data_IF_378265973566
#
_entry.id   IF_378265973566
#
_cell.length_a   1.000
_cell.length_b   1.000
_cell.length_c   1.000
_cell.angle_alpha   90.00
_cell.angle_beta   90.00
_cell.angle_gamma   90.00
#
_symmetry.space_group_name_H-M   'P 1'
#
loop_
_entity.id
_entity.type
_entity.pdbx_description
1 polymer ?
#
# COMPACT_ATOMS: atom_id res chain seq x y z
N UNK A 1 15.57 -1.01 9.55
CA UNK A 1 15.98 -0.72 8.38
C UNK A 1 16.64 0.63 7.95
N UNK A 2 17.78 0.60 7.12
CA UNK A 2 17.93 2.02 6.61
C UNK A 2 16.66 2.19 5.44
N UNK A 3 16.20 3.19 5.46
CA UNK A 3 15.33 4.06 4.43
C UNK A 3 16.15 4.37 2.93
N UNK A 4 15.73 3.32 2.35
CA UNK A 4 16.74 3.99 1.05
C UNK A 4 16.18 4.82 0.15
N UNK A 5 16.14 5.69 -0.43
CA UNK A 5 15.69 7.04 -1.22
C UNK A 5 15.45 6.39 -2.88
N UNK A 6 15.83 4.99 -3.65
CA UNK A 6 16.04 4.67 -4.58
C UNK A 6 14.55 4.84 -5.08
N UNK A 7 13.65 4.77 -6.35
CA UNK A 7 12.79 4.42 -7.06
C UNK A 7 12.41 3.53 -7.95
N UNK A 8 11.37 2.83 -7.57
CA UNK A 8 10.41 2.93 -6.89
C UNK A 8 10.77 1.97 -5.58
N UNK A 9 9.73 2.86 -5.14
CA UNK A 9 9.81 2.93 -3.46
C UNK A 9 10.39 1.49 -3.03
N UNK A 10 11.30 1.11 -1.66
CA UNK A 10 11.41 -0.23 -0.78
C UNK A 10 9.83 -0.04 -0.14
N UNK A 11 9.66 -1.20 -0.43
CA UNK A 11 8.37 -1.72 0.74
C UNK A 11 8.78 -1.56 2.09
N UNK A 12 9.82 -2.08 2.93
CA UNK A 12 10.27 -1.74 4.24
C UNK A 12 10.23 0.59 4.26
N UNK A 13 10.79 0.80 3.70
CA UNK A 13 10.84 2.12 3.11
C UNK A 13 9.29 2.80 3.35
N UNK A 14 8.37 2.26 2.98
CA UNK A 14 6.89 2.36 2.98
C UNK A 14 6.24 2.10 4.55
N UNK A 15 6.93 0.98 5.10
CA UNK A 15 5.91 0.87 6.53
C UNK A 15 7.03 1.27 7.46
N UNK A 16 8.50 2.08 7.65
CA UNK A 16 9.05 2.71 8.19
C UNK A 16 8.39 4.04 8.03
N UNK A 17 7.88 4.48 6.58
CA UNK A 17 6.94 6.06 6.60
C UNK A 17 6.28 6.19 7.29
N UNK A 18 5.24 4.60 6.98
CA UNK A 18 3.85 5.11 7.62
C UNK A 18 4.09 5.19 9.31
N UNK A 19 4.54 4.23 10.14
CA UNK A 19 4.70 4.57 11.46
C UNK A 19 5.38 5.62 12.02
N UNK A 20 5.89 6.21 10.70
CA UNK A 20 7.02 7.97 11.82
C UNK A 20 5.32 8.81 11.06
N UNK A 21 4.32 8.65 10.81
CA UNK A 21 3.19 9.81 10.33
C UNK A 21 2.32 9.67 11.16
N UNK A 22 1.96 7.88 11.75
CA UNK A 22 0.90 7.51 12.14
C UNK A 22 0.80 7.97 13.73
N UNK A 23 -0.38 8.60 14.19
CA UNK A 23 -0.37 8.81 15.81
C UNK A 23 -0.39 7.40 16.26
N UNK A 24 -0.41 7.30 17.87
CA UNK A 24 -0.02 5.92 18.42
C UNK A 24 -1.91 5.35 18.65
N UNK A 25 -2.24 5.72 18.02
CA UNK A 25 -3.97 5.08 18.01
C UNK A 25 -4.89 5.29 16.90
N UNK A 26 -3.96 5.24 16.24
CA UNK A 26 -4.29 4.61 14.64
C UNK A 26 -4.74 3.45 14.33
N UNK A 27 -5.56 3.01 14.04
CA UNK A 27 -6.20 1.41 13.85
C UNK A 27 -6.00 1.57 11.92
N UNK A 28 -4.97 0.48 12.02
CA UNK A 28 -4.51 -0.45 10.62
C UNK A 28 -5.41 -1.09 10.39
N UNK A 29 -5.66 -1.13 9.08
CA UNK A 29 -6.15 -2.15 8.68
C UNK A 29 -5.36 -3.13 7.32
N UNK A 30 -5.03 -3.94 6.91
CA UNK A 30 -4.20 -4.36 5.96
C UNK A 30 -5.04 -5.07 4.60
N UNK A 31 -5.02 -5.25 3.49
CA UNK A 31 -5.23 -6.24 2.68
C UNK A 31 -4.53 -7.76 2.64
N UNK A 32 -4.46 -8.48 1.87
CA UNK A 32 -3.96 -9.80 1.58
C UNK A 32 -2.30 -9.40 0.01
N UNK A 33 -1.25 -10.08 1.26
CA UNK A 33 -0.15 -9.97 -0.23
C UNK A 33 1.08 -9.62 0.83
N UNK A 34 1.87 -8.69 0.29
CA UNK A 34 3.02 -8.05 1.28
C UNK A 34 2.90 -7.20 2.37
N UNK A 35 1.72 -6.71 1.81
CA UNK A 35 1.88 -5.48 2.92
C UNK A 35 1.08 -6.19 4.63
N UNK A 36 0.37 -7.13 4.18
CA UNK A 36 -0.36 -8.02 5.33
C UNK A 36 0.80 -8.88 5.95
N UNK A 37 1.92 -9.54 5.62
CA UNK A 37 3.19 -10.54 5.44
C UNK A 37 4.00 -9.58 6.84
N UNK A 38 4.40 -8.29 5.90
CA UNK A 38 5.17 -7.49 6.31
C UNK A 38 4.80 -6.17 7.47
N UNK A 39 3.50 -6.08 7.67
CA UNK A 39 3.20 -6.14 9.02
C UNK A 39 3.17 -6.49 9.78
N UNK A 40 2.60 -8.18 9.67
CA UNK A 40 2.66 -9.02 10.74
C UNK A 40 4.02 -9.51 11.47
N UNK A 41 5.21 -9.04 10.40
CA UNK A 41 6.76 -9.47 10.63
C UNK A 41 7.12 -8.15 11.13
N UNK A 42 7.30 -7.15 11.10
CA UNK A 42 7.87 -5.92 11.03
C UNK A 42 7.81 -4.66 11.40
N UNK A 43 6.51 -4.77 11.46
CA UNK A 43 5.60 -3.62 11.86
C UNK A 43 5.54 -3.07 13.29
N UNK A 44 5.78 -2.15 14.31
CA UNK A 44 5.83 -1.35 15.32
C UNK A 44 4.56 -1.66 15.59
N UNK A 45 3.51 -2.71 16.44
CA UNK A 45 2.26 -2.21 17.00
C UNK A 45 2.17 -1.73 17.96
N UNK A 46 2.20 -0.59 18.35
CA UNK A 46 2.00 0.49 19.74
C UNK A 46 0.75 0.00 20.22
N UNK A 47 -0.47 0.26 19.88
CA UNK A 47 -1.76 -0.22 21.02
C UNK A 47 -2.50 -1.80 20.64
N UNK A 48 -2.94 -2.29 21.56
CA UNK A 48 -3.37 -3.63 21.47
C UNK A 48 -4.82 -3.35 20.65
N UNK A 49 -4.71 -3.98 19.64
CA UNK A 49 -6.22 -3.89 19.34
C UNK A 49 -6.41 -3.06 17.58
N UNK A 50 -5.48 -2.55 17.82
CA UNK A 50 -5.32 -1.37 16.63
C UNK A 50 -5.05 -1.60 15.00
N UNK A 51 -4.60 -3.23 14.86
CA UNK A 51 -4.07 -4.02 13.79
C UNK A 51 -5.60 -4.94 13.44
N UNK A 52 -5.99 -5.03 12.46
CA UNK A 52 -7.14 -5.37 11.71
C UNK A 52 -6.41 -6.00 10.55
N UNK A 53 -6.63 -7.45 10.22
CA UNK A 53 -6.54 -8.33 8.95
C UNK A 53 -7.33 -8.28 8.61
N UNK A 54 -8.43 -7.75 7.74
CA UNK A 54 -9.45 -8.28 7.10
C UNK A 54 -8.31 -8.93 5.64
N UNK A 55 -9.15 -10.23 5.71
CA UNK A 55 -8.66 -10.95 4.30
C UNK A 55 -9.06 -10.40 2.80
N UNK A 56 -9.15 -9.62 2.47
CA UNK A 56 -9.20 -8.99 1.10
C UNK A 56 -10.07 -7.60 0.57
N UNK A 57 -9.25 -6.67 2.04
CA UNK A 57 -9.96 -5.41 1.35
C UNK A 57 -10.37 -4.22 0.11
N UNK A 58 -8.47 -4.66 -0.55
CA UNK A 58 -7.89 -3.44 -1.19
C UNK A 58 -8.57 -3.23 -2.62
N UNK A 59 -9.07 -4.46 -3.62
CA UNK A 59 -9.84 -4.73 -4.58
C UNK A 59 -11.50 -3.69 -4.76
N UNK A 60 -11.60 -3.07 -3.25
CA UNK A 60 -13.54 -2.55 -3.69
C UNK A 60 -12.93 -1.08 -3.77
N UNK A 61 -13.12 -0.28 -4.75
CA UNK A 61 -13.07 1.39 -4.74
C UNK A 61 -13.95 1.33 -4.26
N UNK A 62 -15.26 0.84 -4.19
CA UNK A 62 -16.35 1.26 -3.58
C UNK A 62 -16.78 1.78 -2.50
N UNK A 63 -16.41 1.63 -1.46
CA UNK A 63 -15.91 2.11 -0.04
C UNK A 63 -15.58 2.88 -0.10
N UNK A 64 -14.72 4.30 -0.97
CA UNK A 64 -14.52 5.24 -1.22
C UNK A 64 -15.63 6.20 -1.08
N UNK A 65 -17.05 5.82 -1.91
CA UNK A 65 -18.35 6.53 -1.86
C UNK A 65 -18.82 6.54 -0.42
N UNK A 66 -18.67 5.49 0.28
CA UNK A 66 -19.38 5.96 1.81
C UNK A 66 -18.24 6.80 2.58
N UNK A 67 -17.01 6.67 2.47
CA UNK A 67 -16.28 7.47 2.93
C UNK A 67 -16.34 8.92 2.62
N UNK A 68 -16.56 8.97 1.39
CA UNK A 68 -17.22 10.50 0.96
C UNK A 68 -18.34 11.14 1.64
N UNK A 69 -19.06 10.04 1.03
CA UNK A 69 -20.63 10.26 1.67
C UNK A 69 -21.10 10.89 3.16
N UNK A 70 -20.00 10.11 3.66
CA UNK A 70 -20.09 10.28 5.76
C UNK A 70 -19.00 11.23 6.49
N UNK A 71 -18.19 11.86 5.10
CA UNK A 71 -16.91 12.57 4.93
C UNK A 71 -15.99 11.96 6.54
N UNK A 72 -15.19 10.41 5.92
CA UNK A 72 -14.70 10.15 7.08
C UNK A 72 -13.16 9.89 6.42
N UNK A 73 -12.20 10.72 7.30
CA UNK A 73 -10.37 11.00 7.22
C UNK A 73 -10.15 9.65 7.15
N UNK A 74 -10.59 8.47 6.56
CA UNK A 74 -10.01 7.21 5.71
C UNK A 74 -8.67 7.44 4.96
N UNK A 75 -7.30 6.62 5.18
CA UNK A 75 -6.40 6.97 4.26
C UNK A 75 -6.30 5.95 3.53
N UNK A 76 -6.19 5.54 2.71
CA UNK A 76 -5.93 4.17 1.83
C UNK A 76 -4.51 4.61 1.56
N UNK A 77 -3.71 3.33 1.79
CA UNK A 77 -2.05 3.20 1.19
C UNK A 77 -2.27 2.38 0.53
N UNK A 78 -2.14 2.54 -1.05
CA UNK A 78 -1.67 1.62 -2.02
C UNK A 78 -0.32 1.09 -2.46
N UNK A 79 0.24 -0.14 -1.57
CA UNK A 79 1.40 -0.63 -2.17
C UNK A 79 1.53 -1.13 -3.55
N UNK A 80 1.49 -0.19 -4.52
CA UNK A 80 1.55 -0.95 -6.00
C UNK A 80 2.76 -1.24 -6.69
N UNK A 81 2.74 -2.66 -6.60
CA UNK A 81 3.85 -2.95 -7.52
C UNK A 81 4.01 -3.00 -8.80
N UNK A 82 2.93 -2.93 -9.77
CA UNK A 82 2.71 -3.55 -10.63
C UNK A 82 2.28 -4.92 -10.66
N UNK A 83 1.86 -5.91 -10.05
CA UNK A 83 1.81 -7.39 -9.96
C UNK A 83 1.21 -7.99 -8.66
N UNK A 84 0.62 -9.17 -8.71
CA UNK A 84 0.48 -9.89 -7.87
C UNK A 84 1.39 -10.50 -7.20
N UNK A 85 2.28 -9.59 -6.38
CA UNK A 85 3.64 -9.77 -6.23
C UNK A 85 4.28 -11.15 -5.33
N UNK A 86 3.10 -11.28 -4.34
CA UNK A 86 3.70 -12.42 -3.52
C UNK A 86 3.15 -13.82 -4.01
N UNK A 87 2.23 -13.88 -5.33
CA UNK A 87 2.14 -15.19 -6.14
C UNK A 87 3.23 -14.87 -7.19
N UNK A 88 3.56 -13.86 -7.47
CA UNK A 88 4.73 -14.03 -8.38
C UNK A 88 6.08 -14.07 -7.98
N UNK A 89 6.46 -14.05 -6.70
CA UNK A 89 7.20 -14.54 -6.00
C UNK A 89 7.01 -15.70 -5.78
N UNK A 90 6.32 -16.00 -5.78
CA UNK A 90 6.06 -17.97 -5.14
C UNK A 90 6.30 -18.55 -6.18
N UNK A 91 5.45 -18.32 -7.45
CA UNK A 91 5.61 -18.62 -8.64
C UNK A 91 7.35 -18.73 -9.03
N UNK A 92 7.73 -17.75 -9.12
CA UNK A 92 9.04 -17.78 -9.51
C UNK A 92 10.11 -18.44 -8.41
N UNK A 93 9.30 -18.48 -7.48
CA UNK A 93 10.78 -19.47 -6.22
C UNK A 93 10.74 -20.63 -6.35
N UNK A 94 9.31 -21.52 -7.50
CA UNK A 94 9.07 -22.71 -7.07
C UNK A 94 8.93 -23.34 -8.66
N UNK A 95 8.84 -21.87 -9.74
CA UNK A 95 8.32 -23.15 -11.16
C UNK A 95 9.02 -22.21 -11.86
N UNK A 96 9.68 -21.16 -11.12
CA UNK A 96 11.18 -20.29 -12.25
C UNK A 96 10.34 -19.73 -13.23
N UNK A 97 8.99 -19.41 -12.99
CA UNK A 97 8.60 -18.42 -13.74
C UNK A 97 7.43 -17.72 -12.48
N UNK A 98 7.11 -16.61 -13.98
CA UNK A 98 5.74 -15.90 -13.49
C UNK A 98 4.50 -15.98 -14.28
N UNK A 99 3.56 -16.19 -14.29
CA UNK A 99 2.40 -16.55 -15.20
C UNK A 99 0.99 -15.95 -14.58
N UNK A 100 0.29 -14.95 -15.25
CA UNK A 100 -0.76 -14.19 -14.95
C UNK A 100 -0.33 -13.49 -13.72
N UNK A 101 0.46 -13.08 -12.82
CA UNK A 101 0.46 -12.51 -11.96
C UNK A 101 1.56 -10.97 -11.70
N UNK A 102 2.21 -10.86 -13.00
CA UNK A 102 2.67 -9.47 -13.49
C UNK A 102 2.08 -9.20 -14.79
N UNK A 103 1.92 -7.62 -14.58
CA UNK A 103 1.18 -6.57 -15.66
C UNK A 103 2.24 -6.19 -16.51
N UNK A 104 1.80 -5.80 -17.69
CA UNK A 104 3.21 -4.81 -18.79
C UNK A 104 3.40 -3.23 -17.99
N UNK A 105 4.35 -2.80 -18.71
CA UNK A 105 4.86 -1.54 -18.15
C UNK A 105 5.80 -1.86 -17.08
N UNK A 106 6.13 -0.30 -16.56
CA UNK A 106 6.83 -0.50 -15.70
C UNK A 106 6.50 0.01 -14.05
N UNK A 107 6.80 -0.39 -12.91
CA UNK A 107 6.15 0.26 -11.67
C UNK A 107 5.99 1.78 -11.11
N UNK A 108 5.15 2.30 -10.95
CA UNK A 108 4.49 3.48 -11.42
C UNK A 108 4.61 4.28 -12.66
N UNK A 109 4.59 3.09 -13.75
CA UNK A 109 4.10 3.59 -15.00
C UNK A 109 3.24 2.30 -15.60
N UNK A 110 2.31 1.67 -15.35
CA UNK A 110 1.94 0.17 -16.11
C UNK A 110 1.10 0.68 -17.41
N UNK A 111 1.14 0.17 -18.38
CA UNK A 111 0.83 -0.09 -19.87
C UNK A 111 -0.74 -0.30 -19.56
N UNK A 112 -0.78 -1.61 -18.64
CA UNK A 112 -2.40 -1.82 -18.37
C UNK A 112 -2.77 -1.82 -17.13
N UNK A 113 -3.49 -1.08 -16.05
CA UNK A 113 -3.85 -1.01 -14.30
C UNK A 113 -4.40 -0.11 -14.57
N UNK A 114 -5.46 -0.08 -13.09
CA UNK A 114 -6.07 0.58 -12.43
C UNK A 114 -5.55 2.05 -12.31
N UNK A 115 -5.88 3.41 -12.48
CA UNK A 115 -5.53 4.45 -11.97
C UNK A 115 -5.79 4.92 -10.77
N UNK A 116 -5.35 4.19 -9.37
CA UNK A 116 -5.96 4.53 -8.06
C UNK A 116 -6.43 6.12 -7.95
N UNK A 117 -5.21 7.17 -8.26
CA UNK A 117 -5.09 8.33 -7.67
C UNK A 117 -6.74 9.11 -8.91
N UNK A 118 -6.79 8.60 -9.89
CA UNK A 118 -8.16 9.21 -10.84
C UNK A 118 -9.17 8.08 -10.20
N UNK A 119 -9.38 6.68 -9.82
CA UNK A 119 -10.26 6.15 -9.32
C UNK A 119 -10.86 7.47 -7.95
N UNK A 120 -9.72 7.68 -7.23
CA UNK A 120 -10.04 8.16 -6.02
C UNK A 120 -11.17 9.35 -6.29
N UNK A 121 -10.46 10.16 -7.04
CA UNK A 121 -10.85 11.23 -7.39
C UNK A 121 -12.34 11.70 -8.31
N UNK A 122 -12.43 10.34 -9.15
CA UNK A 122 -13.90 10.01 -9.19
C UNK A 122 -15.16 9.93 -8.54
N UNK A 123 -14.60 9.10 -7.34
CA UNK A 123 -15.48 9.04 -6.28
C UNK A 123 -15.61 10.45 -5.14
N UNK A 124 -14.76 11.58 -5.77
CA UNK A 124 -14.75 12.36 -4.69
C UNK A 124 -13.82 12.67 -3.80
N UNK A 125 -13.01 11.38 -3.60
CA UNK A 125 -12.10 11.39 -2.13
C UNK A 125 -10.99 12.14 -3.32
N UNK A 126 -9.82 12.36 -2.02
CA UNK A 126 -8.28 13.19 -2.73
C UNK A 126 -7.69 11.61 -3.18
N UNK A 127 -7.02 11.99 -4.31
CA UNK A 127 -6.36 11.47 -4.96
C UNK A 127 -4.25 11.40 -4.86
N UNK A 128 -3.26 11.00 -4.65
CA UNK A 128 -2.52 11.59 -4.35
C UNK A 128 -0.98 10.25 -5.05
N UNK A 129 -0.54 10.40 -6.02
CA UNK A 129 0.28 9.73 -6.29
C UNK A 129 2.02 10.43 -5.38
N UNK A 130 2.32 8.93 -5.68
CA UNK A 130 3.91 9.23 -4.89
C UNK A 130 4.55 7.88 -5.50
N UNK A 131 5.82 8.48 -5.95
CA UNK A 131 7.02 8.17 -7.23
C UNK A 131 8.37 8.35 -6.61
N UNK A 132 8.25 8.68 -5.30
CA UNK A 132 9.79 8.17 -4.59
C UNK A 132 9.57 8.10 -2.88
N UNK A 133 10.71 7.38 -2.35
CA UNK A 133 10.11 7.21 -0.65
C UNK A 133 10.11 8.57 0.52
N UNK A 134 10.87 9.77 -0.38
CA UNK A 134 10.87 11.43 0.22
C UNK A 134 9.74 11.64 0.40
N UNK A 135 8.92 11.98 -0.88
CA UNK A 135 7.62 11.97 -0.95
C UNK A 135 6.63 11.51 0.04
N UNK A 136 6.77 10.43 0.62
CA UNK A 136 6.16 9.02 0.89
C UNK A 136 5.60 10.40 2.77
N UNK A 137 6.77 10.71 3.16
CA UNK A 137 5.73 11.22 4.86
C UNK A 137 5.46 12.53 4.51
N UNK A 138 5.62 13.42 4.11
CA UNK A 138 4.99 14.53 3.49
C UNK A 138 3.66 14.25 3.22
N UNK A 139 3.34 13.51 2.21
CA UNK A 139 1.64 12.73 1.78
C UNK A 139 1.08 12.21 2.83
N UNK A 140 1.43 11.42 3.73
CA UNK A 140 0.59 10.48 4.24
C UNK A 140 0.52 11.77 5.72
N UNK A 141 1.25 12.57 5.89
CA UNK A 141 1.56 13.72 7.29
C UNK A 141 -0.05 14.62 6.62
N UNK A 142 -0.07 14.99 5.23
CA UNK A 142 -0.96 15.93 4.30
C UNK A 142 -2.52 15.18 4.85
N UNK A 143 -2.60 13.99 4.36
CA UNK A 143 -3.86 13.11 4.34
C UNK A 143 -3.99 12.83 5.76
N UNK A 144 -3.09 12.52 6.66
CA UNK A 144 -4.10 12.46 7.84
C UNK A 144 -4.52 13.56 8.69
N UNK A 145 -3.81 14.65 8.35
CA UNK A 145 -3.98 16.18 8.67
C UNK A 145 -5.08 16.77 7.87
N UNK A 146 -5.40 16.32 6.40
CA UNK A 146 -6.98 16.95 6.20
C UNK A 146 -7.86 16.72 6.33
N UNK A 147 -7.85 15.02 7.34
CA UNK A 147 -9.56 14.28 8.02
C UNK A 147 -10.65 14.28 6.66
N UNK A 148 -9.84 14.17 5.63
CA UNK A 148 -10.41 13.66 4.36
C UNK A 148 -10.23 12.69 3.66
N UNK A 149 -11.64 11.76 3.26
CA UNK A 149 -10.83 10.16 2.35
C UNK A 149 -9.41 10.56 1.04
N UNK A 150 -8.44 9.99 1.56
CA UNK A 150 -7.46 10.39 0.43
C UNK A 150 -6.65 8.56 0.19
N UNK A 151 -6.61 8.41 -0.56
CA UNK A 151 -6.01 7.44 -1.32
C UNK A 151 -4.32 7.49 -1.70
N UNK A 152 -3.51 7.18 -1.54
CA UNK A 152 -2.03 7.81 -1.78
C UNK A 152 -1.57 6.53 -2.57
N UNK A 153 -1.48 6.30 -3.93
CA UNK A 153 -0.86 5.53 -4.84
C UNK A 153 1.01 5.49 -4.55
N UNK A 154 1.09 4.30 -3.94
CA UNK A 154 2.95 4.21 -4.05
C UNK A 154 3.83 3.03 -4.85
N UNK A 155 4.54 3.96 -5.71
CA UNK A 155 5.65 2.91 -6.71
C UNK A 155 6.18 2.25 -5.74
N UNK A 156 6.25 0.99 -5.08
CA UNK A 156 6.62 0.31 -4.73
C UNK A 156 7.62 -1.41 -5.47
N UNK A 157 8.90 -0.97 -4.86
CA UNK A 157 9.73 -2.60 -5.49
C UNK A 157 8.52 -3.61 -5.22
N UNK A 158 8.59 -4.54 -6.45
CA UNK A 158 7.98 -5.87 -6.50
C UNK A 158 9.10 -6.85 -5.53
N UNK A 159 9.29 -6.61 -4.34
CA UNK A 159 10.41 -7.58 -3.21
C UNK A 159 9.89 -8.99 -2.97
N UNK A 160 10.28 -9.67 -2.96
CA UNK A 160 9.67 -11.20 -2.34
C UNK A 160 9.76 -10.98 -0.60
N UNK A 161 8.41 -11.23 -0.43
CA UNK A 161 8.06 -11.29 1.12
C UNK A 161 9.19 -12.72 1.62
N UNK A 162 10.05 -12.61 2.61
CA UNK A 162 10.67 -13.54 2.75
C UNK A 162 9.78 -14.46 3.44
N UNK A 163 9.02 -15.23 3.22
CA UNK A 163 7.99 -16.86 3.92
C UNK A 163 9.00 -17.62 4.51
N UNK A 164 9.27 -17.27 5.52
CA UNK A 164 10.31 -18.87 6.64
C UNK A 164 9.53 -19.73 7.05
N UNK A 165 8.29 -20.32 5.96
CA UNK A 165 7.06 -21.50 5.94
C UNK A 165 7.81 -22.74 6.97
N UNK A 166 6.98 -23.50 7.46
CA UNK A 166 7.66 -24.76 7.92
C UNK A 166 8.55 -25.59 7.29
#
# INVERSE_FOLDING_TARGET
MAASDSAPTLPESILAGTRKALPEDAIITTDVGWDKNSVGQEFDILTPGSILTPGGFGQNPAMLATAVEKNLGIVWLVMNSNAFGTIAGLQKAHYGLTYGTTFLGEIGNPEFGPDYVDIAKAYGAVGVEVTSADELLPALKSAIASGKPTVLDVAMTNNPTPTTGP
#
